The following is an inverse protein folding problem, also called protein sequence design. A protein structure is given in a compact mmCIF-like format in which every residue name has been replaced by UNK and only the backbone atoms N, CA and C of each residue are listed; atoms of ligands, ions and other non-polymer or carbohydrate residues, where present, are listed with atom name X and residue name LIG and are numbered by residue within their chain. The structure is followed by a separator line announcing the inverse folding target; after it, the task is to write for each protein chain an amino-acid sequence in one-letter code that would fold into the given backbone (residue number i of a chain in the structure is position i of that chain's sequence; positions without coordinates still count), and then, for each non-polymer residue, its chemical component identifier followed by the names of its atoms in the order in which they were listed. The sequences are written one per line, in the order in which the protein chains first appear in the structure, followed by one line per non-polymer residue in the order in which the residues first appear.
data_IF_676965943273
#
_entry.id   IF_676965943273
#
_cell.length_a   1.000
_cell.length_b   1.000
_cell.length_c   1.000
_cell.angle_alpha   90.00
_cell.angle_beta   90.00
_cell.angle_gamma   90.00
#
_symmetry.space_group_name_H-M   'P 1'
#
loop_
_entity.id
_entity.type
_entity.pdbx_description
1 polymer ?
#
# COMPACT_ATOMS: atom_id res chain seq x y z
N UNK A 1 -23.54 9.11 -15.88
CA UNK A 1 -22.74 7.81 -15.99
C UNK A 1 -21.37 7.75 -15.01
N UNK A 2 -20.67 8.73 -15.07
CA UNK A 2 -19.77 8.85 -14.99
C UNK A 2 -19.43 8.73 -13.43
N UNK A 3 -20.90 9.24 -12.18
CA UNK A 3 -20.83 9.01 -10.66
C UNK A 3 -20.80 7.53 -10.59
N UNK A 4 -21.58 6.81 -11.72
CA UNK A 4 -22.01 5.44 -11.41
C UNK A 4 -20.51 5.13 -11.85
N UNK A 5 -19.74 5.05 -12.72
CA UNK A 5 -18.93 4.54 -13.04
C UNK A 5 -17.60 5.02 -11.39
N UNK A 6 -17.49 5.86 -10.96
CA UNK A 6 -16.43 6.17 -10.15
C UNK A 6 -17.14 5.32 -8.98
N UNK A 7 -18.13 5.28 -8.67
CA UNK A 7 -19.04 4.59 -7.36
C UNK A 7 -18.07 2.62 -7.34
N UNK A 8 -18.76 2.60 -8.81
CA UNK A 8 -18.28 0.80 -9.20
C UNK A 8 -16.76 0.71 -9.43
N UNK A 9 -15.69 1.22 -9.56
CA UNK A 9 -14.34 1.16 -9.60
C UNK A 9 -14.14 1.70 -8.41
N UNK A 10 -14.36 2.32 -7.15
CA UNK A 10 -14.56 2.30 -5.88
C UNK A 10 -14.75 0.77 -5.41
N UNK A 11 -16.19 0.02 -5.49
CA UNK A 11 -16.71 -1.21 -4.95
C UNK A 11 -15.46 -2.04 -5.79
N UNK A 12 -14.92 -1.86 -6.77
CA UNK A 12 -13.91 -3.25 -7.81
C UNK A 12 -13.06 -3.11 -6.63
N UNK A 13 -12.33 -2.00 -6.43
CA UNK A 13 -11.28 -1.89 -5.85
C UNK A 13 -11.17 -2.44 -4.42
N UNK A 14 -12.15 -1.96 -3.60
CA UNK A 14 -12.45 -2.69 -2.39
C UNK A 14 -12.69 -4.40 -2.33
N UNK A 15 -13.40 -4.37 -2.79
CA UNK A 15 -13.65 -6.42 -3.31
C UNK A 15 -12.05 -6.64 -3.66
N UNK A 16 -11.95 -5.87 -4.59
CA UNK A 16 -10.26 -7.10 -4.72
C UNK A 16 -9.25 -6.73 -3.61
N UNK A 17 -9.13 -5.96 -3.24
CA UNK A 17 -7.46 -5.69 -2.00
C UNK A 17 -7.85 -6.29 -1.02
N UNK A 18 -9.43 -6.29 -0.47
CA UNK A 18 -9.92 -7.10 1.01
C UNK A 18 -10.70 -8.39 0.89
N UNK A 19 -12.05 -8.93 0.30
CA UNK A 19 -12.81 -9.69 0.35
C UNK A 19 -11.51 -10.94 -0.91
N UNK A 20 -11.40 -10.49 -2.01
CA UNK A 20 -10.88 -11.26 -2.82
C UNK A 20 -9.23 -11.58 -3.05
N UNK A 21 -8.40 -10.67 -1.77
CA UNK A 21 -6.91 -10.96 -1.90
C UNK A 21 -6.12 -11.71 -0.95
N UNK A 22 -6.45 -12.98 -1.72
CA UNK A 22 -5.80 -14.38 -1.02
C UNK A 22 -4.47 -14.54 0.01
N UNK A 23 -4.06 -15.61 0.34
CA UNK A 23 -3.38 -15.72 0.83
C UNK A 23 -2.09 -15.72 0.04
N UNK A 24 -2.14 -16.30 -1.20
CA UNK A 24 -1.30 -16.70 -2.53
C UNK A 24 -0.77 -15.16 -2.60
N UNK A 25 -1.76 -14.22 -3.09
CA UNK A 25 -1.56 -12.76 -3.38
C UNK A 25 -0.90 -12.12 -2.34
N UNK A 26 -1.13 -11.88 -1.30
CA UNK A 26 -0.12 -11.61 -0.35
C UNK A 26 1.73 -11.74 -0.05
N UNK A 27 1.64 -12.95 -1.22
CA UNK A 27 3.47 -12.91 -1.74
C UNK A 27 3.94 -12.21 -2.43
N UNK A 28 2.93 -11.10 -2.81
CA UNK A 28 3.41 -9.99 -3.74
C UNK A 28 4.91 -9.27 -2.46
N UNK A 29 5.00 -9.29 -1.34
CA UNK A 29 6.06 -8.68 -0.61
C UNK A 29 6.90 -9.60 -0.43
N UNK A 30 7.25 -10.66 -1.28
CA UNK A 30 8.38 -11.45 -1.51
C UNK A 30 9.27 -10.75 -2.07
N UNK A 31 11.03 -11.07 -1.96
CA UNK A 31 12.20 -10.47 -3.09
C UNK A 31 11.39 -10.78 -4.51
N UNK A 32 11.94 -10.33 -5.23
CA UNK A 32 12.14 -10.71 -6.97
C UNK A 32 13.20 -11.61 -6.66
N UNK A 33 12.57 -12.70 -7.47
CA UNK A 33 11.31 -13.20 -8.37
C UNK A 33 10.14 -13.65 -7.78
N UNK A 34 10.38 -14.33 -6.66
CA UNK A 34 9.09 -14.85 -5.97
C UNK A 34 7.65 -13.65 -6.23
N UNK A 35 7.69 -12.23 -5.69
CA UNK A 35 6.91 -11.80 -5.85
C UNK A 35 5.70 -11.50 -7.22
N UNK A 36 6.32 -12.06 -8.06
CA UNK A 36 6.36 -11.47 -9.38
C UNK A 36 4.46 -12.62 -9.72
N UNK A 37 4.43 -13.42 -9.40
CA UNK A 37 3.20 -14.20 -10.18
C UNK A 37 2.07 -13.80 -9.19
N UNK A 38 2.39 -13.81 -7.77
CA UNK A 38 1.39 -12.95 -6.79
C UNK A 38 0.88 -11.78 -7.13
N UNK A 39 1.80 -11.16 -7.24
CA UNK A 39 1.59 -9.69 -7.97
C UNK A 39 1.11 -9.66 -8.80
N UNK A 40 0.90 -10.45 -10.06
CA UNK A 40 -0.03 -10.56 -11.19
C UNK A 40 -1.30 -11.17 -11.24
N UNK A 41 -1.18 -11.99 -10.34
CA UNK A 41 -2.29 -12.63 -10.09
C UNK A 41 -3.47 -11.56 -9.07
N UNK A 42 -2.96 -10.69 -8.32
CA UNK A 42 -3.56 -9.65 -7.73
C UNK A 42 -4.48 -8.85 -9.12
N UNK A 43 -3.07 -8.32 -9.63
CA UNK A 43 -3.45 -7.65 -10.62
C UNK A 43 -4.47 -7.98 -11.69
N UNK A 44 -4.22 -9.27 -12.01
CA UNK A 44 -5.46 -10.19 -12.77
C UNK A 44 -6.87 -9.78 -11.88
N UNK A 45 -7.12 -9.97 -10.93
CA UNK A 45 -8.25 -9.77 -10.43
C UNK A 45 -8.59 -8.33 -10.78
N UNK A 46 -7.86 -7.59 -10.17
CA UNK A 46 -8.40 -6.19 -10.66
C UNK A 46 -8.76 -5.96 -12.44
N UNK A 47 -7.48 -6.52 -13.11
CA UNK A 47 -8.36 -6.57 -14.82
C UNK A 47 -9.29 -7.03 -15.30
N UNK A 48 -9.69 -8.20 -14.61
CA UNK A 48 -10.89 -9.38 -14.52
C UNK A 48 -12.09 -8.50 -14.33
N UNK A 49 -12.36 -7.77 -12.91
CA UNK A 49 -12.91 -6.63 -12.66
C UNK A 49 -13.46 -5.46 -13.65
N UNK A 50 -12.13 -4.94 -14.41
CA UNK A 50 -12.09 -3.38 -15.54
C UNK A 50 -12.61 -4.55 -16.69
N UNK A 51 -12.17 -5.11 -16.81
CA UNK A 51 -12.72 -6.18 -18.43
C UNK A 51 -14.38 -6.25 -18.14
N UNK A 52 -15.12 -6.88 -17.08
CA UNK A 52 -16.10 -6.94 -16.88
C UNK A 52 -17.03 -5.45 -17.16
N UNK A 53 -16.28 -4.42 -16.19
CA UNK A 53 -16.87 -3.19 -16.54
C UNK A 53 -17.10 -2.62 -17.66
N UNK A 54 -15.58 -2.70 -18.13
CA UNK A 54 -15.81 -2.15 -19.58
C UNK A 54 -16.34 -2.74 -21.01
N UNK A 55 -16.44 -3.99 -20.56
CA UNK A 55 -17.46 -4.98 -21.74
C UNK A 55 -19.09 -4.45 -21.81
N UNK A 56 -19.42 -3.78 -21.30
CA UNK A 56 -20.88 -3.13 -20.80
C UNK A 56 -20.88 -2.20 -21.57
N UNK A 57 -19.75 -1.02 -21.79
CA UNK A 57 -19.78 -0.12 -22.30
C UNK A 57 -19.07 0.26 -23.85
N UNK A 58 -18.14 -0.62 -23.68
CA UNK A 58 -17.14 -0.66 -25.00
C UNK A 58 -17.21 -2.58 -25.99
N UNK A 59 -16.74 -2.17 -26.86
CA UNK A 59 -16.74 -4.01 -27.36
C UNK A 59 -16.07 -4.37 -26.88
N UNK A 60 -15.51 -5.90 -27.00
CA UNK A 60 -15.13 -7.09 -26.14
C UNK A 60 -13.61 -6.83 -26.51
N UNK A 61 -12.69 -6.39 -27.58
CA UNK A 61 -11.42 -6.18 -28.03
C UNK A 61 -10.81 -4.86 -27.02
N UNK A 62 -11.59 -3.53 -26.92
CA UNK A 62 -10.79 -2.76 -26.17
C UNK A 62 -11.42 -2.87 -24.91
N UNK A 63 -12.37 -4.04 -24.23
CA UNK A 63 -12.76 -4.15 -22.71
C UNK A 63 -11.19 -5.02 -22.49
N UNK A 64 -11.24 -6.06 -23.15
CA UNK A 64 -9.64 -6.57 -22.89
C UNK A 64 -8.66 -6.23 -22.93
N UNK A 65 -8.45 -4.64 -23.63
CA UNK A 65 -7.09 -3.62 -23.53
C UNK A 65 -7.12 -2.90 -22.67
N UNK A 66 -8.26 -2.77 -21.52
CA UNK A 66 -8.55 -1.86 -20.44
C UNK A 66 -8.36 -2.69 -19.04
N UNK A 67 -8.55 -4.09 -19.40
CA UNK A 67 -9.03 -5.07 -17.98
C UNK A 67 -6.99 -5.10 -18.75
N UNK A 68 -6.35 -5.48 -19.57
CA UNK A 68 -4.85 -5.36 -19.07
C UNK A 68 -4.05 -4.74 -18.82
N UNK A 69 -4.19 -3.82 -19.36
CA UNK A 69 -3.86 -2.01 -18.43
C UNK A 69 -4.06 -2.18 -17.23
N UNK A 70 -4.94 -2.15 -16.51
CA UNK A 70 -4.98 -2.21 -15.17
C UNK A 70 -4.46 -3.45 -14.54
N UNK A 71 -4.53 -4.29 -15.00
CA UNK A 71 -3.57 -5.19 -14.07
C UNK A 71 -2.76 -4.84 -14.26
N UNK A 72 -1.35 -4.28 -15.17
CA UNK A 72 -0.30 -3.83 -15.59
C UNK A 72 0.42 -2.63 -14.80
N UNK A 73 -0.89 -1.37 -14.74
CA UNK A 73 -0.47 -0.61 -14.29
C UNK A 73 -0.73 -1.28 -12.63
N UNK A 74 -1.87 -1.88 -12.11
CA UNK A 74 -1.98 -2.44 -10.32
C UNK A 74 -0.17 -3.10 -10.18
N UNK A 75 -0.51 -3.95 -10.68
CA UNK A 75 0.91 -4.50 -10.30
C UNK A 75 1.93 -3.50 -10.28
N UNK A 76 2.20 -2.69 -11.10
CA UNK A 76 3.27 -1.94 -11.28
C UNK A 76 3.31 -0.94 -9.87
N UNK A 77 2.38 -0.65 -9.17
CA UNK A 77 2.10 0.72 -8.33
C UNK A 77 2.46 -0.36 -7.06
N UNK A 78 1.79 -1.61 -6.77
CA UNK A 78 1.90 -2.66 -5.88
C UNK A 78 3.44 -3.04 -5.85
N UNK A 79 3.97 -3.40 -6.74
CA UNK A 79 5.68 -3.66 -6.90
C UNK A 79 6.45 -2.52 -6.20
N UNK A 80 6.09 -1.26 -6.70
CA UNK A 80 6.82 -0.01 -5.71
C UNK A 80 6.64 -0.07 -4.29
N UNK A 81 5.36 -0.43 -4.13
CA UNK A 81 5.04 -0.44 -2.98
C UNK A 81 5.38 -1.71 -1.97
N UNK A 82 5.49 -2.41 -2.74
CA UNK A 82 5.99 -4.06 -1.69
C UNK A 82 7.81 -3.74 -1.68
N UNK A 83 8.27 -3.47 -2.58
CA UNK A 83 9.84 -3.10 -2.87
C UNK A 83 10.04 -2.30 -1.86
N UNK A 84 11.09 -2.97 -0.56
CA UNK A 84 12.08 -1.71 -0.17
C UNK A 84 13.47 -0.89 -0.82
N UNK A 85 14.16 -1.15 -1.77
CA UNK A 85 14.59 -0.32 -2.77
C UNK A 85 13.97 0.41 -3.59
N UNK A 86 12.62 0.60 -3.83
CA UNK A 86 12.17 1.27 -4.50
C UNK A 86 11.24 2.68 -3.62
N UNK A 87 11.29 2.52 -2.24
CA UNK A 87 10.90 3.44 -1.35
C UNK A 87 9.42 3.06 -0.89
N UNK A 88 9.49 1.38 -0.51
CA UNK A 88 8.27 1.00 -0.23
C UNK A 88 8.29 0.54 0.99
N UNK A 89 7.58 -0.63 1.89
CA UNK A 89 7.33 -1.45 2.56
C UNK A 89 7.95 -0.53 4.17
N UNK A 90 7.69 0.65 4.46
CA UNK A 90 7.34 1.25 5.77
C UNK A 90 6.26 0.43 6.45
N UNK A 91 6.25 0.63 8.08
CA UNK A 91 5.58 0.17 9.41
C UNK A 91 4.78 1.12 9.68
N UNK A 92 3.36 0.74 9.66
CA UNK A 92 2.45 1.28 10.13
C UNK A 92 2.94 1.23 12.28
N UNK A 93 2.90 1.97 12.93
CA UNK A 93 3.08 1.87 14.13
C UNK A 93 1.65 1.91 14.99
N UNK A 94 1.80 0.91 16.20
CA UNK A 94 -0.02 0.34 17.07
C UNK A 94 0.43 2.08 18.00
N UNK A 95 -1.14 2.50 18.56
CA UNK A 95 -0.74 3.44 19.67
C UNK A 95 0.15 2.96 20.30
N UNK A 96 -0.23 2.06 21.10
CA UNK A 96 0.94 1.56 22.23
C UNK A 96 2.91 1.69 21.41
N UNK A 97 2.66 1.19 20.46
CA UNK A 97 4.73 1.34 20.14
C UNK A 97 5.01 2.69 19.25
N UNK A 98 3.58 3.54 18.96
CA UNK A 98 3.67 5.36 18.69
C UNK A 98 4.45 5.45 20.29
N UNK A 99 3.37 5.83 21.14
CA UNK A 99 3.62 6.05 22.64
C UNK A 99 4.79 6.36 22.93
N UNK A 100 5.18 4.20 23.18
CA UNK A 100 6.86 3.94 23.75
C UNK A 100 7.91 4.79 22.34
N UNK A 101 7.57 4.91 21.05
CA UNK A 101 8.63 5.45 20.54
C UNK A 101 9.03 6.91 20.76
N UNK A 102 7.92 7.75 21.04
CA UNK A 102 7.84 9.05 21.48
C UNK A 102 8.30 9.26 22.76
N UNK A 103 7.93 8.50 23.39
CA UNK A 103 8.35 8.87 24.59
C UNK A 103 10.32 8.22 24.87
N UNK A 104 10.58 7.13 24.36
CA UNK A 104 12.03 6.94 24.20
C UNK A 104 12.44 8.47 23.30
N UNK A 105 11.60 8.96 22.14
CA UNK A 105 12.36 10.27 21.55
C UNK A 105 12.76 10.89 22.61
N UNK A 106 11.98 11.18 23.72
CA UNK A 106 12.39 12.34 24.63
C UNK A 106 13.30 12.10 25.87
N UNK A 107 13.12 10.59 25.89
CA UNK A 107 14.02 9.77 27.18
C UNK A 107 13.18 9.40 27.98
N UNK A 108 11.61 9.56 27.89
CA UNK A 108 11.14 9.20 29.43
C UNK A 108 10.86 7.72 29.34
N UNK A 109 11.14 6.72 28.40
CA UNK A 109 10.77 5.35 28.65
C UNK A 109 11.76 4.49 27.55
N UNK A 110 11.91 2.96 28.11
CA UNK A 110 12.88 1.95 27.41
C UNK A 110 12.15 1.44 26.28
N UNK A 111 12.56 0.82 25.36
CA UNK A 111 12.34 -0.46 24.37
C UNK A 111 11.10 -1.03 24.57
N UNK A 112 11.03 -1.45 26.20
CA UNK A 112 10.45 -2.81 26.96
C UNK A 112 9.37 -2.37 27.54
N UNK A 113 9.00 -0.75 27.31
CA UNK A 113 8.12 -0.38 27.97
C UNK A 113 8.14 0.63 29.46
N UNK A 114 9.61 0.29 30.17
CA UNK A 114 10.12 0.35 31.73
C UNK A 114 10.79 1.80 30.96
N UNK A 115 10.12 2.25 32.91
CA UNK A 115 10.60 3.93 32.93
C UNK A 115 12.26 3.50 32.69
N UNK A 116 12.60 5.10 32.15
CA UNK A 116 14.21 4.87 32.06
C UNK A 116 15.10 4.89 33.70
N UNK A 117 16.00 4.16 33.52
CA UNK A 117 16.79 4.19 34.80
C UNK A 117 17.28 5.07 34.81
N UNK A 118 17.20 5.86 36.09
CA UNK A 118 18.14 7.17 37.02
C UNK A 118 19.77 7.17 36.16
N UNK A 119 20.28 5.98 36.19
CA UNK A 119 21.84 5.81 35.77
C UNK A 119 21.87 5.42 34.27
N UNK A 120 21.44 5.98 33.31
CA UNK A 120 21.88 5.51 32.59
C UNK A 120 23.16 5.92 31.45
N UNK A 121 23.82 5.21 30.70
CA UNK A 121 24.79 5.96 30.27
C UNK A 121 24.50 7.25 29.09
N UNK A 122 25.13 8.26 29.09
CA UNK A 122 24.92 9.05 27.77
C UNK A 122 24.55 8.80 26.31
N UNK A 123 25.15 7.72 25.95
CA UNK A 123 25.57 6.74 24.50
C UNK A 123 24.57 6.37 25.04
N UNK A 124 24.09 5.02 25.45
CA UNK A 124 22.84 4.73 25.53
C UNK A 124 21.65 5.26 25.61
N UNK A 125 21.39 6.50 26.46
CA UNK A 125 20.20 7.25 25.80
C UNK A 125 19.77 7.89 25.06
N UNK A 126 20.84 8.31 24.15
CA UNK A 126 21.02 8.97 22.85
C UNK A 126 20.82 8.14 21.90
N UNK A 127 20.90 6.72 21.66
CA UNK A 127 21.01 5.57 21.43
C UNK A 127 19.06 5.11 20.98
N UNK A 128 18.46 5.34 22.44
CA UNK A 128 16.92 5.22 22.50
C UNK A 128 16.45 6.24 21.77
N UNK A 129 16.70 7.88 21.82
CA UNK A 129 16.26 8.94 21.54
C UNK A 129 16.26 8.61 19.93
N UNK A 130 17.61 7.76 19.17
CA UNK A 130 17.68 7.77 18.01
C UNK A 130 16.23 6.74 17.46
N UNK A 131 17.02 5.83 18.03
CA UNK A 131 15.70 4.60 17.90
C UNK A 131 14.44 4.90 17.73
N UNK A 132 13.46 5.87 18.54
CA UNK A 132 12.16 6.46 19.22
C UNK A 132 12.22 6.95 17.82
N UNK A 133 12.87 8.24 17.45
CA UNK A 133 13.22 9.15 15.96
C UNK A 133 13.02 8.48 15.22
N UNK A 134 14.10 7.82 14.73
CA UNK A 134 13.47 6.57 13.44
C UNK A 134 12.30 6.01 13.69
N UNK A 135 12.11 5.71 14.07
CA UNK A 135 10.35 4.76 14.30
C UNK A 135 9.06 5.47 13.69
N UNK A 136 9.10 6.59 14.79
CA UNK A 136 8.53 7.90 13.99
C UNK A 136 8.63 8.39 12.88
N UNK A 137 9.48 8.62 12.21
CA UNK A 137 9.91 9.38 10.73
C UNK A 137 9.93 7.93 10.03
N UNK A 138 9.44 6.40 10.40
CA UNK A 138 9.71 5.37 9.41
C UNK A 138 7.74 5.38 9.38
N UNK A 139 6.96 5.59 10.55
CA UNK A 139 5.52 6.02 10.44
C UNK A 139 4.82 6.60 9.63
N UNK A 140 5.31 8.08 10.08
CA UNK A 140 5.24 8.96 9.22
C UNK A 140 5.13 8.77 7.59
N UNK A 141 6.52 8.03 6.97
CA UNK A 141 6.55 7.19 5.46
C UNK A 141 5.51 6.04 5.14
N UNK A 142 5.20 5.50 6.18
CA UNK A 142 3.82 4.53 5.95
C UNK A 142 2.57 5.65 5.12
N UNK A 143 2.44 6.01 6.19
CA UNK A 143 1.00 6.81 6.25
C UNK A 143 0.78 7.60 4.74
N UNK A 144 2.13 8.32 4.21
CA UNK A 144 2.26 8.92 2.83
C UNK A 144 2.45 8.38 1.79
N UNK A 145 3.17 7.18 2.10
CA UNK A 145 3.04 5.25 0.97
C UNK A 145 2.28 5.47 0.66
N UNK A 146 0.82 5.45 1.99
CA UNK A 146 -0.36 4.58 1.74
C UNK A 146 -1.33 5.36 1.49
N UNK A 147 -1.20 7.13 1.51
CA UNK A 147 -1.94 7.86 0.03
C UNK A 147 -1.27 8.42 -1.14
N UNK A 148 -0.26 8.32 -1.03
CA UNK A 148 0.60 8.02 -2.70
C UNK A 148 -0.02 6.53 -3.22
N UNK A 149 -0.34 5.36 -2.81
CA UNK A 149 -0.64 4.37 -3.53
C UNK A 149 -2.04 4.59 -3.32
N UNK A 150 -2.99 4.97 -2.88
CA UNK A 150 -4.52 5.28 -2.93
C UNK A 150 -5.06 6.04 -4.26
N UNK A 151 -3.65 7.28 -3.75
CA UNK A 151 -3.63 8.12 -5.37
C UNK A 151 -3.43 7.31 -6.32
N UNK A 152 -2.58 7.02 -6.86
CA UNK A 152 -1.62 5.84 -7.73
C UNK A 152 -2.86 5.12 -8.52
N UNK A 153 -3.59 4.54 -7.61
CA UNK A 153 -4.83 3.50 -8.04
C UNK A 153 -6.21 4.76 -8.64
N UNK A 154 -6.23 5.38 -7.87
CA UNK A 154 -7.59 6.31 -7.76
C UNK A 154 -7.18 7.30 -9.33
N UNK A 155 -5.94 7.55 -9.59
CA UNK A 155 -5.89 7.96 -11.24
C UNK A 155 -5.91 7.12 -12.58
N UNK A 156 -5.42 5.83 -11.74
CA UNK A 156 -5.72 4.73 -12.86
C UNK A 156 -7.01 4.67 -13.03
N UNK A 157 -7.88 4.91 -12.23
CA UNK A 157 -9.66 4.70 -12.44
C UNK A 157 -10.23 5.78 -13.27
N UNK A 158 -9.81 6.97 -13.27
CA UNK A 158 -9.97 8.51 -13.65
C UNK A 158 -9.64 8.11 -15.18
N UNK A 159 -8.52 7.76 -15.82
CA UNK A 159 -8.25 7.25 -17.31
C UNK A 159 -9.02 6.16 -17.37
N UNK A 160 -9.21 5.11 -17.22
CA UNK A 160 -9.86 3.76 -17.25
C UNK A 160 -11.13 4.51 -17.83
N UNK A 161 -11.84 5.34 -16.98
CA UNK A 161 -13.56 5.62 -17.12
C UNK A 161 -13.25 6.82 -17.48
N UNK A 162 -12.69 7.29 -18.19
CA UNK A 162 -12.39 8.90 -19.11
C UNK A 162 -12.14 7.70 -20.57
N UNK A 163 -11.35 6.88 -20.94
CA UNK A 163 -11.54 6.08 -22.12
C UNK A 163 -12.60 4.71 -22.11
N UNK A 164 -13.15 4.42 -21.05
CA UNK A 164 -14.46 4.00 -21.71
C UNK A 164 -15.88 5.20 -21.82
N UNK A 165 -16.06 6.44 -21.61
CA UNK A 165 -16.96 7.26 -21.99
C UNK A 165 -16.51 8.29 -22.91
N UNK A 166 -14.96 8.59 -23.69
CA UNK A 166 -14.40 9.00 -25.00
C UNK A 166 -15.41 8.12 -26.25
#
# INVERSE_FOLDING_TARGET
MIYLLLVVYQLKHFLADYPLQGRYMLGKFKPFPACLLPLLSHGLVHGVFTFLIALYFKDWQVAAWLGALDMLIHSGVDYVKANPSLGGRFKALTKETYMMSHNMSQGLSMVDGSPMPKEISEKDLETYKELGRKDLKSNVYFWWALGADQLAHHLTHYLLIWIILS
#
